data_IF_733909620513
#
_entry.id   IF_733909620513
#
_cell.length_a   1.000
_cell.length_b   1.000
_cell.length_c   1.000
_cell.angle_alpha   90.00
_cell.angle_beta   90.00
_cell.angle_gamma   90.00
#
_symmetry.space_group_name_H-M   'P 1'
#
loop_
_entity.id
_entity.type
_entity.pdbx_description
1 polymer ?
#
# COMPACT_ATOMS: atom_id res chain seq x y z
N UNK A 1 22.43 -31.09 -42.41
CA UNK A 1 21.25 -30.38 -42.32
C UNK A 1 21.69 -28.45 -41.94
N UNK A 2 21.84 -28.68 -41.14
CA UNK A 2 21.89 -27.13 -40.35
C UNK A 2 22.51 -26.16 -41.24
N UNK A 3 23.85 -26.26 -41.95
CA UNK A 3 24.23 -25.16 -42.76
C UNK A 3 23.34 -24.43 -43.43
N UNK A 4 22.51 -25.51 -44.36
CA UNK A 4 21.05 -25.08 -45.62
C UNK A 4 20.43 -24.25 -44.88
N UNK A 5 19.56 -24.24 -43.72
CA UNK A 5 18.99 -23.65 -42.94
C UNK A 5 19.44 -21.88 -42.65
N UNK A 6 20.73 -21.94 -42.14
CA UNK A 6 21.61 -20.94 -42.01
C UNK A 6 21.74 -19.64 -43.42
N UNK A 7 22.35 -20.16 -44.23
CA UNK A 7 21.92 -19.93 -45.97
C UNK A 7 20.55 -19.13 -46.55
N UNK A 8 19.56 -19.54 -46.15
CA UNK A 8 18.37 -19.52 -46.45
C UNK A 8 17.93 -18.00 -45.32
N UNK A 9 18.24 -18.61 -44.12
CA UNK A 9 17.51 -17.29 -43.08
C UNK A 9 18.28 -15.86 -42.94
N UNK A 10 19.63 -16.41 -43.09
CA UNK A 10 20.67 -15.10 -42.92
C UNK A 10 20.38 -13.76 -44.20
N UNK A 11 19.88 -13.99 -45.62
CA UNK A 11 19.43 -12.80 -46.72
C UNK A 11 18.01 -12.33 -45.71
N UNK A 12 17.27 -13.06 -45.09
CA UNK A 12 16.20 -12.61 -44.63
C UNK A 12 15.89 -11.85 -43.19
N UNK A 13 17.20 -12.22 -42.51
CA UNK A 13 17.87 -11.42 -41.09
C UNK A 13 18.11 -10.43 -41.67
N UNK A 14 19.56 -9.81 -42.76
CA UNK A 14 19.76 -8.55 -42.90
C UNK A 14 19.35 -7.93 -43.64
N UNK A 15 18.01 -8.39 -44.43
CA UNK A 15 16.78 -7.29 -45.15
C UNK A 15 15.81 -6.89 -44.11
N UNK A 16 15.57 -7.53 -43.17
CA UNK A 16 14.58 -7.15 -41.51
C UNK A 16 15.17 -6.57 -40.24
N UNK A 17 16.21 -7.04 -40.23
CA UNK A 17 17.18 -6.29 -39.00
C UNK A 17 17.32 -4.98 -39.08
N UNK A 18 17.47 -4.14 -39.84
CA UNK A 18 17.50 -2.82 -40.33
C UNK A 18 15.88 -1.85 -39.60
N UNK A 19 15.11 -2.80 -39.96
CA UNK A 19 13.89 -1.96 -39.62
C UNK A 19 13.36 -2.65 -38.40
N UNK A 20 13.89 -4.11 -37.67
CA UNK A 20 13.28 -4.15 -36.38
C UNK A 20 14.13 -2.92 -35.91
N UNK A 21 15.70 -2.46 -35.81
CA UNK A 21 16.28 -1.60 -34.96
C UNK A 21 15.55 -0.46 -35.14
N UNK A 22 15.32 0.07 -36.26
CA UNK A 22 14.71 1.46 -36.57
C UNK A 22 13.48 1.39 -36.19
N UNK A 23 12.49 0.61 -35.78
CA UNK A 23 11.16 -0.09 -35.44
C UNK A 23 11.32 -0.04 -33.36
N UNK A 24 12.81 -0.46 -33.30
CA UNK A 24 12.93 -0.34 -31.48
C UNK A 24 13.47 1.06 -31.28
N UNK A 25 14.29 2.00 -32.12
CA UNK A 25 14.93 2.72 -31.96
C UNK A 25 13.51 4.11 -31.62
N UNK A 26 12.40 3.67 -32.89
CA UNK A 26 11.28 4.79 -32.76
C UNK A 26 10.77 4.56 -31.80
N UNK A 27 10.80 3.36 -31.21
CA UNK A 27 9.50 2.71 -30.01
C UNK A 27 9.87 2.49 -28.53
N UNK A 28 11.42 3.04 -28.93
CA UNK A 28 11.92 3.40 -27.07
C UNK A 28 11.51 4.25 -26.43
N UNK A 29 11.12 5.31 -27.35
CA UNK A 29 10.49 6.92 -26.50
C UNK A 29 9.42 6.74 -25.93
N UNK A 30 8.49 6.52 -27.06
CA UNK A 30 6.93 6.01 -26.75
C UNK A 30 6.83 5.08 -25.66
N UNK A 31 7.63 4.15 -26.10
CA UNK A 31 7.66 3.30 -24.76
C UNK A 31 7.99 3.26 -23.38
N UNK A 32 9.14 3.81 -23.27
CA UNK A 32 9.58 4.65 -22.09
C UNK A 32 8.58 5.71 -21.36
N UNK A 33 8.28 6.00 -22.36
CA UNK A 33 7.07 7.47 -21.91
C UNK A 33 5.75 6.59 -20.93
N UNK A 34 5.07 5.36 -21.87
CA UNK A 34 4.22 4.44 -21.59
C UNK A 34 4.97 4.25 -20.56
N UNK A 35 5.72 3.29 -20.33
CA UNK A 35 6.25 2.58 -19.02
C UNK A 35 5.93 3.59 -17.67
N UNK A 36 6.91 5.07 -17.72
CA UNK A 36 6.60 6.03 -16.73
C UNK A 36 5.08 6.24 -16.33
N UNK A 37 4.48 6.63 -17.49
CA UNK A 37 2.96 6.65 -16.56
C UNK A 37 2.30 5.58 -16.32
N UNK A 38 2.77 4.02 -16.66
CA UNK A 38 2.35 3.55 -15.66
C UNK A 38 1.95 2.83 -14.79
N UNK A 39 4.08 3.17 -14.52
CA UNK A 39 4.41 2.51 -13.66
C UNK A 39 5.15 3.94 -12.06
N UNK A 40 4.95 5.27 -13.08
CA UNK A 40 5.30 6.03 -12.02
C UNK A 40 4.70 7.43 -11.51
N UNK A 41 3.53 7.16 -12.59
CA UNK A 41 2.30 8.53 -11.99
C UNK A 41 1.23 7.99 -11.91
N UNK A 42 1.02 8.78 -10.55
CA UNK A 42 -0.23 7.82 -10.19
C UNK A 42 -2.08 8.21 -10.73
N UNK A 43 -1.24 8.98 -11.99
CA UNK A 43 -2.51 9.46 -12.59
C UNK A 43 -3.41 8.12 -13.39
N UNK A 44 -1.99 7.13 -14.03
CA UNK A 44 -2.35 5.92 -14.07
C UNK A 44 -3.36 5.17 -13.84
N UNK A 45 -3.34 5.21 -12.33
CA UNK A 45 -4.61 4.42 -11.20
C UNK A 45 -5.31 5.67 -11.29
N UNK A 46 -5.25 6.58 -10.89
CA UNK A 46 -6.45 7.67 -10.53
C UNK A 46 -7.41 7.98 -11.55
N UNK A 47 -7.20 7.52 -12.98
CA UNK A 47 -7.72 8.17 -14.04
C UNK A 47 -9.12 6.43 -14.46
N UNK A 48 -8.81 5.47 -13.69
CA UNK A 48 -9.98 4.07 -13.46
C UNK A 48 -10.76 4.19 -12.48
N UNK A 49 -12.31 4.44 -12.66
CA UNK A 49 -12.98 4.67 -12.06
C UNK A 49 -13.82 3.50 -10.57
N UNK A 50 -12.80 2.11 -10.98
CA UNK A 50 -12.70 0.86 -9.97
C UNK A 50 -11.76 1.70 -8.81
N UNK A 51 -10.92 2.54 -9.27
CA UNK A 51 -10.13 3.06 -7.64
C UNK A 51 -10.57 3.96 -7.66
N UNK A 52 -11.86 5.06 -7.75
CA UNK A 52 -12.23 5.96 -7.22
C UNK A 52 -12.45 6.27 -5.33
N UNK A 53 -13.13 5.17 -4.85
CA UNK A 53 -12.65 4.86 -3.43
C UNK A 53 -11.34 4.92 -2.79
N UNK A 54 -10.36 4.76 -3.08
CA UNK A 54 -8.90 4.53 -2.85
C UNK A 54 -8.23 5.81 -3.30
N UNK A 55 -8.57 6.59 -4.09
CA UNK A 55 -7.83 7.84 -4.89
C UNK A 55 -8.33 9.13 -4.06
N UNK A 56 -9.95 8.95 -3.85
CA UNK A 56 -10.12 10.01 -2.90
C UNK A 56 -9.61 10.19 -1.97
N UNK A 57 -9.30 8.94 -0.71
CA UNK A 57 -8.86 8.79 0.42
C UNK A 57 -7.25 9.46 0.14
N UNK A 58 -6.57 8.75 -0.52
CA UNK A 58 -5.20 9.02 -0.99
C UNK A 58 -5.17 10.76 -1.10
N UNK A 59 -5.87 10.56 -2.17
CA UNK A 59 -5.18 12.10 -2.44
C UNK A 59 -5.75 13.08 -0.90
N UNK A 60 -6.59 12.89 -0.15
CA UNK A 60 -6.79 13.56 0.79
C UNK A 60 -6.33 13.66 2.16
N UNK A 61 -4.81 12.41 1.74
CA UNK A 61 -4.17 12.27 2.87
C UNK A 61 -3.03 12.94 2.71
N UNK A 62 -2.04 12.94 3.75
CA UNK A 62 -0.76 13.09 3.32
C UNK A 62 0.25 12.10 2.65
N UNK A 63 0.00 11.27 1.92
CA UNK A 63 0.80 10.42 1.02
C UNK A 63 0.42 10.89 -0.35
N UNK A 64 -0.91 11.23 -0.59
CA UNK A 64 -1.38 12.33 -1.96
C UNK A 64 -0.57 13.18 -2.33
N UNK A 65 0.43 13.45 -1.36
CA UNK A 65 0.61 15.17 -1.47
C UNK A 65 2.48 14.42 -1.89
N UNK A 66 3.12 13.14 -1.62
CA UNK A 66 4.41 13.07 -1.31
C UNK A 66 4.29 11.41 -1.57
N UNK A 67 3.66 10.82 -2.40
CA UNK A 67 3.82 9.72 -2.46
C UNK A 67 3.00 9.43 -4.15
N UNK A 68 3.11 8.02 -4.37
CA UNK A 68 2.02 7.63 -5.71
C UNK A 68 1.49 6.63 -5.33
N UNK A 69 0.77 6.12 -6.04
CA UNK A 69 -0.16 4.59 -5.69
C UNK A 69 0.83 3.34 -5.94
N UNK A 70 2.02 3.63 -6.26
CA UNK A 70 2.72 2.83 -6.77
C UNK A 70 3.96 2.79 -5.75
N UNK A 71 4.10 3.44 -4.68
CA UNK A 71 4.90 3.76 -3.64
C UNK A 71 4.55 2.54 -2.79
N UNK A 72 3.64 1.93 -2.37
CA UNK A 72 2.65 1.11 -1.80
C UNK A 72 2.29 -0.21 -2.48
N UNK A 73 1.52 0.29 -3.36
CA UNK A 73 0.93 -1.33 -4.66
C UNK A 73 2.15 -1.52 -5.37
N UNK A 74 2.94 -2.78 -5.38
CA UNK A 74 3.37 -2.88 -6.28
C UNK A 74 2.87 -4.12 -7.41
N UNK A 75 2.88 -4.14 -8.22
CA UNK A 75 2.44 -5.05 -9.16
C UNK A 75 2.99 -5.18 -9.89
N UNK A 76 2.89 -6.87 -10.32
CA UNK A 76 3.84 -7.23 -11.43
C UNK A 76 3.35 -6.56 -12.68
N UNK A 77 4.74 -6.61 -13.74
CA UNK A 77 4.20 -5.78 -15.04
C UNK A 77 2.92 -7.19 -15.43
N UNK A 78 3.45 -8.19 -15.31
CA UNK A 78 2.45 -9.50 -16.31
C UNK A 78 0.92 -9.28 -15.61
N UNK A 79 0.54 -8.56 -14.24
CA UNK A 79 -0.75 -8.51 -13.95
C UNK A 79 -1.41 -6.88 -14.09
N UNK A 80 -0.89 -6.12 -14.68
CA UNK A 80 -0.84 -5.02 -14.98
C UNK A 80 -2.29 -5.30 -16.78
N UNK A 81 -0.93 -6.16 -17.33
CA UNK A 81 -1.32 -6.75 -18.48
C UNK A 81 -2.81 -7.60 -18.27
N UNK A 82 -3.24 -8.48 -17.35
CA UNK A 82 -3.98 -9.24 -17.07
C UNK A 82 -5.01 -8.67 -16.93
N UNK A 83 -5.05 -6.97 -16.24
CA UNK A 83 -6.17 -6.07 -15.65
C UNK A 83 -6.64 -5.39 -16.90
N UNK A 84 -5.60 -5.18 -18.19
CA UNK A 84 -6.12 -4.27 -19.06
C UNK A 84 -7.27 -5.30 -19.95
N UNK A 85 -6.57 -6.46 -19.88
CA UNK A 85 -7.64 -7.54 -20.42
C UNK A 85 -8.72 -7.70 -19.69
N UNK A 86 -9.06 -7.87 -18.21
CA UNK A 86 -10.53 -7.98 -17.77
C UNK A 86 -11.28 -6.30 -17.77
N UNK A 87 -10.32 -5.47 -17.92
CA UNK A 87 -10.86 -3.96 -18.52
C UNK A 87 -11.78 -3.76 -19.51
N UNK A 88 -10.67 -4.57 -20.66
CA UNK A 88 -11.60 -4.11 -21.66
C UNK A 88 -12.49 -5.80 -22.18
N UNK A 89 -12.29 -6.36 -21.48
CA UNK A 89 -13.64 -7.85 -22.06
C UNK A 89 -14.69 -7.72 -20.72
N UNK A 90 -14.32 -7.22 -19.48
CA UNK A 90 -15.54 -7.34 -18.47
C UNK A 90 -16.17 -5.96 -17.68
N UNK A 91 -15.53 -5.45 -18.05
CA UNK A 91 -16.25 -3.91 -18.00
C UNK A 91 -16.09 -3.63 -16.56
N UNK A 92 -15.13 -4.04 -15.54
CA UNK A 92 -15.14 -4.23 -13.71
C UNK A 92 -16.18 -2.89 -13.39
N UNK A 93 -16.64 -2.90 -12.37
CA UNK A 93 -17.29 -1.80 -11.62
C UNK A 93 -16.86 -1.56 -10.52
N UNK A 94 -16.69 -2.54 -9.45
CA UNK A 94 -15.62 -2.51 -8.25
C UNK A 94 -14.98 -3.12 -8.30
N UNK A 95 -13.55 -3.27 -7.60
CA UNK A 95 -12.92 -3.81 -7.10
C UNK A 95 -12.47 -5.06 -7.16
N UNK A 96 -13.55 -5.88 -6.20
CA UNK A 96 -14.31 -7.51 -6.45
C UNK A 96 -13.80 -8.02 -7.66
N UNK A 97 -13.92 -6.99 -9.24
CA UNK A 97 -14.59 -7.42 -9.79
C UNK A 97 -12.98 -7.12 -10.92
N UNK A 98 -12.15 -7.18 -10.49
CA UNK A 98 -10.10 -7.01 -10.89
C UNK A 98 -9.80 -8.53 -10.50
N UNK A 99 -8.91 -8.32 -11.33
CA UNK A 99 -8.22 -9.96 -11.10
C UNK A 99 -7.22 -10.71 -9.29
N UNK A 100 -6.99 -9.11 -8.95
CA UNK A 100 -6.25 -9.05 -7.43
C UNK A 100 -6.78 -8.13 -6.49
N UNK A 101 -6.93 -8.35 -5.44
CA UNK A 101 -7.20 -8.00 -4.48
C UNK A 101 -5.60 -6.93 -3.79
N UNK A 102 -5.50 -5.93 -3.66
CA UNK A 102 -4.05 -5.41 -3.55
C UNK A 102 -3.76 -6.00 -1.94
N UNK A 103 -2.19 -6.20 -1.95
CA UNK A 103 -1.83 -6.32 -0.53
C UNK A 103 -1.10 -5.61 -0.13
N UNK A 104 -0.99 -4.81 0.58
CA UNK A 104 0.40 -3.59 0.94
C UNK A 104 1.10 -4.74 2.41
N UNK A 105 2.19 -5.03 2.24
CA UNK A 105 3.03 -6.02 3.41
C UNK A 105 3.48 -4.96 4.30
N UNK A 106 3.84 -5.38 5.29
CA UNK A 106 4.56 -4.69 6.61
C UNK A 106 5.57 -3.88 5.68
N UNK A 107 6.73 -4.45 5.97
CA UNK A 107 7.94 -4.26 5.39
C UNK A 107 8.00 -3.08 4.50
N UNK A 108 6.77 -2.84 3.34
CA UNK A 108 6.84 -1.47 2.78
C UNK A 108 6.59 -0.38 3.63
N UNK A 109 5.28 -0.22 4.77
CA UNK A 109 5.60 0.52 5.83
C UNK A 109 6.94 0.64 6.46
N UNK A 110 7.38 0.14 6.63
CA UNK A 110 8.71 0.16 7.28
C UNK A 110 9.90 0.68 6.62
N UNK A 111 10.19 0.52 5.09
CA UNK A 111 11.20 1.13 4.48
C UNK A 111 11.05 2.54 4.47
N UNK A 112 9.81 3.19 5.04
CA UNK A 112 9.72 4.73 4.82
C UNK A 112 9.66 5.04 6.21
N UNK A 113 8.95 4.27 7.41
CA UNK A 113 8.50 4.36 8.26
C UNK A 113 9.54 4.33 9.48
N UNK A 114 10.85 3.49 9.54
CA UNK A 114 11.43 2.50 10.55
C UNK A 114 12.52 3.38 10.31
N UNK A 115 13.44 3.47 11.10
CA UNK A 115 15.17 4.35 10.53
C UNK A 115 15.83 3.30 10.12
N UNK A 116 15.77 1.94 11.12
CA UNK A 116 16.56 0.98 10.29
C UNK A 116 15.86 -0.34 9.88
N UNK A 117 15.24 -0.02 8.46
CA UNK A 117 14.75 -0.83 8.01
C UNK A 117 15.34 -1.19 6.54
N UNK A 118 15.18 -2.71 6.11
CA UNK A 118 15.73 -2.72 5.08
C UNK A 118 15.32 -2.38 3.87
N UNK A 119 15.54 -1.55 2.74
CA UNK A 119 15.02 -0.94 2.03
C UNK A 119 14.57 -1.88 0.61
N UNK A 120 13.27 -1.80 0.59
CA UNK A 120 12.58 -2.67 -0.69
C UNK A 120 13.58 -1.65 -1.92
N UNK A 121 14.27 -2.20 -3.00
CA UNK A 121 14.84 -2.19 -4.07
C UNK A 121 13.08 -1.75 -5.20
N UNK A 122 12.28 -1.89 -4.55
CA UNK A 122 11.04 -2.42 -5.51
C UNK A 122 10.36 -0.72 -5.21
N UNK A 123 10.69 0.53 -4.63
CA UNK A 123 10.13 1.73 -4.01
C UNK A 123 9.47 2.26 -5.74
N UNK A 124 8.37 2.96 -5.10
CA UNK A 124 7.77 3.66 -6.77
C UNK A 124 8.91 5.41 -7.08
N UNK A 125 8.48 6.09 -7.37
CA UNK A 125 9.29 7.16 -7.75
C UNK A 125 10.07 7.76 -6.53
N UNK A 126 9.54 7.61 -5.14
CA UNK A 126 10.34 8.24 -4.23
C UNK A 126 11.73 8.21 -4.23
N UNK A 127 12.18 8.96 -4.34
CA UNK A 127 14.16 9.01 -3.94
C UNK A 127 14.29 8.60 -2.80
N UNK A 128 15.44 7.92 -2.31
CA UNK A 128 16.00 7.97 -1.32
C UNK A 128 16.70 9.42 -0.15
N UNK A 129 17.20 10.26 -0.76
CA UNK A 129 16.88 11.66 -0.61
C UNK A 129 15.30 11.98 0.57
N UNK A 130 13.89 11.70 -0.11
CA UNK A 130 13.04 12.11 0.10
C UNK A 130 12.80 11.37 1.32
N UNK A 131 12.81 9.87 0.94
CA UNK A 131 12.73 8.84 2.32
C UNK A 131 12.97 9.15 3.66
N UNK A 132 14.22 9.90 3.54
CA UNK A 132 15.09 10.48 4.55
C UNK A 132 14.40 11.39 5.54
N UNK A 133 13.91 12.44 4.45
CA UNK A 133 13.21 13.48 5.67
C UNK A 133 11.71 12.55 5.97
N UNK A 134 11.18 11.61 5.58
CA UNK A 134 9.98 11.31 6.32
C UNK A 134 10.20 10.84 7.87
N UNK A 135 8.62 10.90 8.79
CA UNK A 135 8.60 10.56 9.93
C UNK A 135 9.34 9.25 10.47
N UNK A 136 9.90 9.29 10.96
CA UNK A 136 10.22 7.69 11.74
C UNK A 136 9.55 7.44 12.89
N UNK A 137 8.99 6.54 12.59
CA UNK A 137 7.64 6.44 13.56
C UNK A 137 8.07 5.28 14.69
N UNK A 138 8.87 4.84 14.39
CA UNK A 138 9.44 3.78 15.36
C UNK A 138 10.67 4.49 16.85
N UNK A 139 11.06 6.25 16.33
CA UNK A 139 11.08 6.85 17.84
C UNK A 139 9.98 7.29 18.09
N UNK A 140 8.87 7.37 17.92
CA UNK A 140 8.09 7.49 18.33
C UNK A 140 7.24 6.76 19.88
N UNK A 141 6.75 7.53 20.78
CA UNK A 141 6.50 6.77 22.40
C UNK A 141 5.29 5.70 21.85
N UNK A 142 4.32 5.90 21.83
CA UNK A 142 3.12 4.99 21.47
C UNK A 142 3.48 4.38 20.64
N UNK A 143 3.78 4.69 18.48
CA UNK A 143 3.88 3.68 18.02
C UNK A 143 5.52 2.53 18.21
N UNK A 144 6.34 3.25 19.40
CA UNK A 144 7.20 2.33 19.65
C UNK A 144 6.99 1.35 20.25
N UNK A 145 5.96 1.79 21.52
CA UNK A 145 5.15 0.57 22.44
C UNK A 145 4.44 -0.22 21.52
N UNK A 146 3.96 0.15 20.38
CA UNK A 146 3.27 -0.98 20.07
C UNK A 146 3.68 -1.93 18.95
N UNK A 147 4.42 -1.15 18.26
CA UNK A 147 5.50 -1.85 17.35
C UNK A 147 6.08 -3.01 18.08
N UNK A 148 6.04 -3.33 19.27
CA UNK A 148 6.25 -4.47 19.85
C UNK A 148 5.70 -5.40 20.17
N UNK A 149 4.33 -5.40 20.52
CA UNK A 149 3.40 -6.11 21.02
C UNK A 149 2.93 -7.07 19.65
N UNK A 150 2.40 -7.95 20.70
CA UNK A 150 1.47 -9.16 19.83
C UNK A 150 0.50 -9.11 19.79
N UNK A 151 -0.30 -9.36 18.95
CA UNK A 151 -1.49 -9.80 18.87
C UNK A 151 -2.21 -10.88 18.20
N UNK A 152 -3.70 -11.77 19.06
CA UNK A 152 -4.32 -12.64 18.61
C UNK A 152 -5.52 -11.80 17.33
N UNK A 153 -5.34 -10.68 16.95
CA UNK A 153 -6.34 -10.33 16.09
C UNK A 153 -5.85 -10.62 14.76
N UNK A 154 -6.51 -11.31 14.36
CA UNK A 154 -6.50 -11.50 12.45
C UNK A 154 -6.24 -9.92 11.72
N UNK A 155 -5.47 -10.05 10.91
CA UNK A 155 -5.01 -9.09 10.17
C UNK A 155 -6.09 -8.63 9.40
N UNK A 156 -6.90 -7.08 9.21
CA UNK A 156 -7.68 -6.66 8.17
C UNK A 156 -8.25 -7.26 7.20
N UNK A 157 -7.08 -7.78 6.65
CA UNK A 157 -6.66 -8.28 5.26
C UNK A 157 -7.10 -9.71 5.28
N UNK A 158 -7.33 -10.31 6.48
CA UNK A 158 -7.43 -11.80 6.16
C UNK A 158 -9.48 -11.67 6.61
N UNK A 159 -10.31 -10.91 7.16
CA UNK A 159 -11.15 -10.76 7.32
C UNK A 159 -11.73 -10.59 6.12
N UNK A 160 -12.79 -11.75 5.98
CA UNK A 160 -13.90 -11.30 4.52
C UNK A 160 -14.60 -10.37 5.15
N UNK A 161 -14.49 -9.27 4.32
CA UNK A 161 -15.40 -8.01 4.33
C UNK A 161 -16.97 -8.60 3.64
N UNK A 162 -18.08 -8.92 4.97
CA UNK A 162 -18.94 -9.44 4.10
C UNK A 162 -19.80 -8.63 2.96
N UNK A 163 -20.97 -8.87 2.86
CA UNK A 163 -21.42 -8.26 1.62
C UNK A 163 -22.18 -6.81 2.62
N UNK A 164 -21.42 -6.04 3.19
CA UNK A 164 -21.51 -5.03 4.11
C UNK A 164 -22.05 -4.14 2.52
N UNK A 165 -23.55 -3.84 2.83
CA UNK A 165 -23.96 -2.74 1.46
C UNK A 165 -23.64 -1.61 2.24
N UNK A 166 -23.11 -1.38 3.26
CA UNK A 166 -22.70 0.03 3.79
C UNK A 166 -21.13 -0.15 4.12
N UNK A 167 -20.31 0.50 3.51
CA UNK A 167 -18.95 1.20 4.21
C UNK A 167 -19.45 1.97 5.20
N UNK A 168 -18.63 0.80 6.39
CA UNK A 168 -18.10 1.98 7.61
C UNK A 168 -19.38 1.78 8.48
N UNK A 169 -19.93 0.23 8.27
CA UNK A 169 -20.47 -0.33 9.76
C UNK A 169 -20.12 -0.79 10.32
N UNK A 170 -19.31 -1.80 11.25
CA UNK A 170 -19.26 -2.88 11.53
C UNK A 170 -19.76 -3.38 12.78
N UNK A 171 -21.39 -3.91 12.83
CA UNK A 171 -21.58 -4.07 13.83
C UNK A 171 -21.53 -5.41 14.12
N UNK A 172 -21.07 -5.77 15.46
CA UNK A 172 -21.21 -6.91 16.17
C UNK A 172 -20.27 -8.31 15.44
N UNK A 173 -19.15 -8.16 14.28
CA UNK A 173 -18.49 -9.27 13.68
C UNK A 173 -18.02 -9.88 15.03
N UNK A 174 -18.19 -10.83 15.53
CA UNK A 174 -17.06 -11.46 16.57
C UNK A 174 -15.73 -11.51 15.88
N UNK A 175 -14.66 -11.07 16.31
CA UNK A 175 -13.55 -11.68 16.05
C UNK A 175 -12.87 -12.52 16.35
N UNK A 176 -12.96 -13.88 16.21
CA UNK A 176 -11.89 -15.18 16.52
C UNK A 176 -11.12 -14.70 16.23
N UNK A 177 -9.84 -15.32 17.40
CA UNK A 177 -8.79 -14.72 17.77
C UNK A 177 -7.86 -15.74 17.42
N UNK A 178 -6.56 -15.73 16.81
CA UNK A 178 -5.85 -16.81 15.77
C UNK A 178 -5.53 -17.25 17.29
N UNK A 179 -5.03 -18.68 17.04
CA UNK A 179 -5.01 -19.87 18.01
C UNK A 179 -2.64 -18.78 18.17
N UNK A 180 -2.29 -18.91 17.94
CA UNK A 180 -1.03 -18.28 18.08
C UNK A 180 -0.94 -16.54 17.84
N UNK A 181 -0.40 -16.10 18.74
CA UNK A 181 0.17 -14.96 18.73
C UNK A 181 1.13 -14.27 17.76
N UNK A 182 0.95 -13.09 16.62
CA UNK A 182 1.55 -12.29 15.85
C UNK A 182 2.27 -11.09 16.09
N UNK A 183 3.24 -10.66 15.43
CA UNK A 183 3.51 -8.81 16.02
C UNK A 183 2.51 -8.47 15.17
N UNK A 184 2.24 -6.84 16.16
CA UNK A 184 1.30 -5.82 15.26
C UNK A 184 2.14 -5.24 14.56
N UNK A 185 1.22 -5.09 13.57
CA UNK A 185 1.74 -4.32 11.77
C UNK A 185 0.88 -3.30 11.89
N UNK A 186 1.55 -2.06 10.82
CA UNK A 186 1.06 -0.44 10.64
C UNK A 186 -0.43 -0.92 10.37
N UNK A 187 -0.66 -1.64 9.24
CA UNK A 187 -2.29 -2.05 8.79
C UNK A 187 -3.52 -2.59 10.22
N UNK A 188 -3.00 -2.73 11.08
CA UNK A 188 -3.77 -3.24 12.15
C UNK A 188 -4.76 -2.26 12.69
N UNK A 189 -3.84 -0.90 12.74
CA UNK A 189 -4.36 0.45 13.31
C UNK A 189 -4.23 1.33 11.85
N UNK A 190 -4.16 1.35 11.08
CA UNK A 190 -4.21 2.34 9.81
C UNK A 190 -5.24 1.64 8.40
N UNK A 191 -4.82 0.76 8.44
CA UNK A 191 -5.37 -0.63 7.58
C UNK A 191 -6.47 -1.12 7.59
N UNK A 192 -7.36 -0.62 8.88
CA UNK A 192 -8.29 -1.52 9.19
C UNK A 192 -9.61 -1.93 8.26
N UNK A 193 -10.66 -2.03 8.22
CA UNK A 193 -11.88 -2.22 7.31
C UNK A 193 -12.41 -0.59 7.57
N UNK A 194 -11.87 -0.16 8.99
CA UNK A 194 -12.42 1.50 9.00
C UNK A 194 -11.79 2.47 8.71
N UNK A 195 -11.09 2.43 7.73
CA UNK A 195 -9.82 3.64 7.66
C UNK A 195 -9.88 3.56 6.13
N UNK A 196 -10.54 2.44 5.45
CA UNK A 196 -10.54 2.47 3.96
C UNK A 196 -9.11 2.04 3.05
N UNK A 197 -8.23 1.80 4.18
CA UNK A 197 -6.24 1.52 4.13
C UNK A 197 -6.19 3.08 3.28
N UNK A 198 -6.91 3.67 2.71
CA UNK A 198 -6.18 5.26 1.77
C UNK A 198 -6.56 6.21 2.34
N UNK A 199 -6.98 6.36 3.33
CA UNK A 199 -7.45 7.55 4.50
C UNK A 199 -5.89 7.79 5.43
N UNK A 200 -5.16 6.69 5.80
CA UNK A 200 -4.15 6.43 6.27
C UNK A 200 -4.41 7.06 8.04
N UNK A 201 -5.19 7.85 8.28
CA UNK A 201 -5.72 8.44 9.41
C UNK A 201 -5.84 7.08 10.53
N UNK A 202 -5.08 6.62 11.50
CA UNK A 202 -5.70 5.79 12.34
C UNK A 202 -7.02 6.25 12.93
N UNK A 203 -8.32 5.03 12.43
CA UNK A 203 -9.52 5.33 13.22
C UNK A 203 -9.72 4.66 15.13
N UNK A 204 -10.75 5.86 15.79
CA UNK A 204 -10.71 5.47 17.08
C UNK A 204 -11.04 3.58 17.21
N UNK A 205 -11.94 3.39 16.27
CA UNK A 205 -12.42 1.84 16.01
C UNK A 205 -11.37 0.75 15.72
N UNK A 206 -10.20 1.12 15.63
CA UNK A 206 -8.70 0.04 15.56
C UNK A 206 -8.50 0.16 16.49
N UNK A 207 -8.68 1.21 17.58
CA UNK A 207 -8.00 1.05 18.89
C UNK A 207 -9.19 -0.19 19.56
N UNK A 208 -10.24 -0.14 19.93
CA UNK A 208 -11.05 -0.53 20.48
C UNK A 208 -10.73 -1.91 20.04
N UNK A 209 -10.06 -2.75 18.71
CA UNK A 209 -10.34 -3.79 18.64
C UNK A 209 -9.36 -4.91 19.56
N UNK A 210 -8.51 -3.97 20.09
CA UNK A 210 -7.70 -4.67 21.07
C UNK A 210 -7.58 -4.25 22.39
N UNK A 211 -8.40 -2.72 22.62
CA UNK A 211 -8.93 -2.16 23.64
C UNK A 211 -10.00 -1.98 24.50
N UNK A 212 -10.90 -3.35 24.28
CA UNK A 212 -13.01 -3.25 24.30
C UNK A 212 -12.80 -2.93 25.38
N UNK A 213 -12.31 -3.42 26.62
CA UNK A 213 -11.88 -3.19 27.85
C UNK A 213 -11.43 -2.13 28.40
N UNK A 214 -11.02 -1.67 27.84
CA UNK A 214 -9.98 0.33 28.15
C UNK A 214 -11.34 0.82 28.19
N UNK A 215 -11.62 2.18 28.82
CA UNK A 215 -12.07 3.51 28.74
C UNK A 215 -13.50 3.34 28.73
N UNK A 216 -14.12 2.31 29.25
CA UNK A 216 -15.52 2.45 28.87
C UNK A 216 -16.84 3.86 29.35
N UNK A 217 -15.61 5.00 29.69
CA UNK A 217 -16.27 6.08 30.19
C UNK A 217 -17.32 6.51 28.95
N UNK A 218 -18.14 7.47 29.54
CA UNK A 218 -19.59 8.62 28.34
C UNK A 218 -18.10 9.22 27.32
N UNK A 219 -17.50 9.89 28.18
CA UNK A 219 -16.34 10.92 27.39
C UNK A 219 -15.72 9.84 26.32
N UNK A 220 -15.17 8.93 26.83
CA UNK A 220 -14.50 8.09 25.86
C UNK A 220 -14.99 7.64 24.65
N UNK A 221 -16.33 7.25 24.89
CA UNK A 221 -17.35 7.09 23.75
C UNK A 221 -17.74 8.40 23.41
N UNK A 222 -17.46 9.11 23.62
CA UNK A 222 -17.85 10.62 22.71
C UNK A 222 -16.92 11.20 22.11
N UNK A 223 -15.56 11.32 22.64
CA UNK A 223 -14.61 12.25 22.27
C UNK A 223 -13.64 10.98 21.52
N UNK A 224 -13.49 9.50 21.54
CA UNK A 224 -12.49 8.84 21.29
C UNK A 224 -11.53 8.72 21.64
N UNK A 225 -10.32 7.88 21.47
CA UNK A 225 -9.56 7.50 22.21
C UNK A 225 -7.79 8.94 21.62
N UNK A 226 -8.04 8.89 20.25
CA UNK A 226 -7.17 9.96 19.57
C UNK A 226 -7.59 11.51 20.58
N UNK A 227 -8.35 11.41 20.93
CA UNK A 227 -8.57 13.22 21.49
C UNK A 227 -7.61 13.21 22.57
N UNK A 228 -7.32 12.27 23.68
CA UNK A 228 -6.50 12.10 24.54
C UNK A 228 -5.08 11.88 24.50
N UNK A 229 -4.94 10.54 23.38
CA UNK A 229 -3.51 10.09 23.21
C UNK A 229 -2.89 10.46 22.09
N UNK A 230 -3.62 11.40 21.29
CA UNK A 230 -2.87 11.55 20.02
C UNK A 230 -1.24 12.58 20.29
N UNK A 231 -1.14 13.47 21.24
CA UNK A 231 0.30 14.01 21.73
C UNK A 231 0.81 12.72 21.81
N UNK A 232 1.11 11.61 22.50
CA UNK A 232 1.62 9.89 22.89
C UNK A 232 2.10 9.56 21.88
N UNK A 233 1.05 9.68 20.52
CA UNK A 233 1.60 9.62 18.97
C UNK A 233 2.90 9.76 18.70
N UNK A 234 2.97 11.65 19.00
CA UNK A 234 3.65 12.36 18.43
C UNK A 234 4.53 12.69 19.00
N UNK A 235 5.31 12.29 20.78
CA UNK A 235 6.04 12.34 21.48
C UNK A 235 7.31 11.49 21.37
N UNK A 236 8.33 12.21 20.89
CA UNK A 236 10.02 11.75 20.70
C UNK A 236 10.65 10.49 21.82
N UNK A 237 10.89 9.55 21.56
CA UNK A 237 11.29 8.67 22.75
C UNK A 237 11.83 9.51 24.04
N UNK A 238 12.93 10.29 22.73
CA UNK A 238 14.12 10.87 23.63
C UNK A 238 13.62 12.04 24.44
N UNK A 239 12.81 12.51 24.41
CA UNK A 239 12.11 13.30 25.29
C UNK A 239 11.21 12.69 26.74
N UNK A 240 11.23 11.65 26.46
CA UNK A 240 10.72 10.57 27.80
C UNK A 240 11.96 10.15 28.66
N UNK A 241 13.08 9.82 28.37
CA UNK A 241 14.36 9.58 28.56
C UNK A 241 15.10 10.45 29.73
N UNK A 242 15.16 10.05 30.79
CA UNK A 242 16.01 11.13 31.91
C UNK A 242 16.86 11.22 31.24
N UNK A 243 17.74 12.65 30.86
CA UNK A 243 19.31 13.20 30.41
C UNK A 243 20.01 12.26 31.38
N UNK A 244 20.63 11.43 30.82
CA UNK A 244 21.78 11.19 32.43
C UNK A 244 22.86 12.48 32.32
N UNK A 245 22.87 12.94 33.45
CA UNK A 245 23.84 14.31 34.01
C UNK A 245 24.86 13.50 33.94
#
# INVERSE_FOLDING_TARGET
>A
MVKNIWQRVWPLLVFVAPWLLVGALIGSVPGYKFYEYVWKDDRFCTSCHVHDYASIGWKDSIHGQLTTCHDCHHQPLVDYARESIVLITKQPKFPKDLHHTPYVPKDLCEACHVAEADRSTLTGPLVDLDVGKLPKVDGLFLHNVHLRKQTRVPLPSTVKHGEEEKFGIFEGAEITKLSEPRELQCADCHGGPANRAHDFSVADRSCVRCHATSHRTKLVQEFGCRNCHYQDFLTPLSELTPKKK
#
